data_IF_450863833825
#
_entry.id   IF_450863833825
#
_cell.length_a   1.000
_cell.length_b   1.000
_cell.length_c   1.000
_cell.angle_alpha   90.00
_cell.angle_beta   90.00
_cell.angle_gamma   90.00
#
_symmetry.space_group_name_H-M   'P 1'
#
loop_
_entity.id
_entity.type
_entity.pdbx_description
1 polymer ?
#
# COMPACT_ATOMS: atom_id res chain seq x y z
N UNK A 1 -15.15 -11.88 -13.45
CA UNK A 1 -14.43 -11.78 -12.43
C UNK A 1 -13.68 -10.56 -13.10
N UNK A 2 -13.24 -9.41 -12.16
CA UNK A 2 -12.34 -7.92 -13.18
C UNK A 2 -11.24 -8.53 -13.21
N UNK A 3 -10.59 -9.14 -11.89
CA UNK A 3 -8.83 -9.25 -12.48
C UNK A 3 -8.82 -10.43 -12.90
N UNK A 4 -9.78 -11.45 -13.82
CA UNK A 4 -9.40 -12.67 -14.52
C UNK A 4 -8.20 -12.60 -14.65
N UNK A 5 -6.80 -13.38 -14.68
CA UNK A 5 -5.67 -13.96 -15.24
C UNK A 5 -4.52 -12.32 -15.20
N UNK A 6 -5.06 -11.44 -13.71
CA UNK A 6 -4.08 -10.87 -13.86
C UNK A 6 -3.15 -11.23 -12.47
N UNK A 7 -1.72 -11.13 -12.36
CA UNK A 7 -1.00 -11.33 -11.59
C UNK A 7 -0.47 -9.58 -10.89
N UNK A 8 -0.78 -9.89 -9.33
CA UNK A 8 -0.58 -8.30 -8.48
C UNK A 8 0.67 -9.13 -7.64
N UNK A 9 2.06 -8.22 -7.41
CA UNK A 9 2.57 -8.27 -5.98
C UNK A 9 1.72 -7.33 -5.45
N UNK A 10 1.78 -7.95 -3.95
CA UNK A 10 1.22 -6.98 -3.24
C UNK A 10 1.89 -6.98 -1.66
N UNK A 11 2.55 -5.54 -1.56
CA UNK A 11 3.13 -5.32 0.06
C UNK A 11 2.30 -5.28 1.40
N UNK A 12 2.73 -5.67 2.65
CA UNK A 12 1.86 -5.73 3.96
C UNK A 12 0.62 -6.73 3.69
N UNK A 13 0.66 -7.68 3.05
CA UNK A 13 -0.75 -8.56 2.95
C UNK A 13 -1.04 -9.13 4.23
N UNK A 14 -0.19 -9.01 5.38
CA UNK A 14 -0.53 -10.21 6.70
C UNK A 14 -1.82 -9.66 7.38
N UNK A 15 -2.03 -8.30 7.49
CA UNK A 15 -3.12 -7.81 8.47
C UNK A 15 -3.52 -6.30 7.66
N UNK A 16 -4.49 -5.90 8.40
CA UNK A 16 -5.25 -4.90 8.12
C UNK A 16 -6.19 -4.38 6.79
N UNK A 17 -5.58 -3.30 6.29
CA UNK A 17 -5.84 -2.61 4.69
C UNK A 17 -5.28 -4.10 3.93
N UNK A 18 -4.19 -4.51 4.19
CA UNK A 18 -3.41 -5.34 2.95
C UNK A 18 -4.09 -6.93 2.93
N UNK A 19 -4.47 -7.28 4.29
CA UNK A 19 -5.34 -8.69 4.04
C UNK A 19 -6.47 -8.55 3.46
N UNK A 20 -7.00 -7.40 3.67
CA UNK A 20 -8.79 -6.67 3.01
C UNK A 20 -8.36 -7.13 1.72
N UNK A 21 -7.54 -5.70 1.17
CA UNK A 21 -7.04 -5.90 -0.10
C UNK A 21 -6.21 -7.09 -0.68
N UNK A 22 -5.84 -8.08 -0.40
CA UNK A 22 -5.12 -9.26 -0.92
C UNK A 22 -6.62 -10.18 -1.19
N UNK A 23 -7.40 -10.33 -0.12
CA UNK A 23 -8.72 -11.20 0.05
C UNK A 23 -9.66 -10.93 -1.52
N UNK A 24 -9.85 -9.16 -1.53
CA UNK A 24 -10.23 -9.08 -2.52
C UNK A 24 -10.11 -8.66 -3.64
N UNK A 25 -8.73 -8.62 -4.05
CA UNK A 25 -8.04 -9.20 -5.19
C UNK A 25 -8.23 -10.57 -5.84
N UNK A 26 -7.79 -11.54 -5.07
CA UNK A 26 -8.26 -13.19 -4.95
C UNK A 26 -9.71 -13.24 -5.37
N UNK A 27 -10.65 -12.80 -4.71
CA UNK A 27 -12.23 -12.85 -4.81
C UNK A 27 -12.42 -12.31 -6.14
N UNK A 28 -11.41 -10.63 -6.60
CA UNK A 28 -11.67 -10.58 -8.29
C UNK A 28 -11.40 -11.41 -9.48
N UNK A 29 -10.96 -12.32 -8.63
CA UNK A 29 -10.07 -13.55 -10.16
C UNK A 29 -8.18 -13.42 -10.16
N UNK A 30 -8.08 -12.76 -9.19
CA UNK A 30 -6.55 -12.29 -9.64
C UNK A 30 -5.22 -13.38 -9.01
N UNK A 31 -4.17 -13.54 -9.30
CA UNK A 31 -3.57 -14.18 -9.13
C UNK A 31 -2.27 -12.99 -7.86
N UNK A 32 -2.57 -13.61 -6.50
CA UNK A 32 -1.62 -12.47 -5.75
C UNK A 32 -0.51 -13.30 -5.08
N UNK A 33 0.65 -12.29 -5.54
CA UNK A 33 2.42 -12.88 -4.60
C UNK A 33 2.05 -11.58 -3.08
N UNK A 34 1.51 -12.23 -2.23
CA UNK A 34 1.52 -11.51 -0.62
C UNK A 34 3.04 -11.49 -0.57
N UNK A 35 3.81 -10.44 -0.41
CA UNK A 35 4.78 -10.09 0.36
C UNK A 35 4.85 -9.35 1.55
N UNK A 36 5.52 -9.61 2.13
CA UNK A 36 5.24 -9.63 4.27
C UNK A 36 6.16 -9.98 5.11
N UNK A 37 6.86 -9.35 6.30
CA UNK A 37 7.82 -9.93 6.77
C UNK A 37 7.12 -10.86 7.87
N UNK A 38 5.75 -10.48 8.00
CA UNK A 38 4.59 -11.54 9.16
C UNK A 38 4.42 -12.87 8.13
N UNK A 39 5.34 -13.94 8.37
CA UNK A 39 5.29 -14.93 7.43
C UNK A 39 3.67 -15.71 8.05
N UNK A 40 3.52 -15.71 9.72
CA UNK A 40 2.19 -15.98 10.10
C UNK A 40 0.77 -15.46 9.64
N UNK A 41 1.02 -13.99 9.73
CA UNK A 41 -0.44 -13.43 9.36
C UNK A 41 -0.52 -13.49 8.04
N UNK A 42 0.42 -13.91 7.25
CA UNK A 42 0.47 -14.24 5.34
C UNK A 42 -0.60 -15.81 5.04
N UNK A 43 0.00 -16.36 6.17
CA UNK A 43 -0.45 -17.91 6.12
C UNK A 43 -2.00 -17.83 6.73
N UNK A 44 -2.47 -16.87 8.31
CA UNK A 44 -3.99 -16.74 7.74
C UNK A 44 -4.59 -16.19 6.18
N UNK A 45 -3.92 -15.22 6.39
CA UNK A 45 -4.61 -14.17 5.06
C UNK A 45 -4.54 -15.26 3.63
N UNK A 46 -4.02 -16.05 3.57
CA UNK A 46 -3.77 -17.73 2.36
C UNK A 46 -5.26 -18.03 2.68
N UNK A 47 -5.07 -18.21 4.22
CA UNK A 47 -6.14 -19.87 4.14
C UNK A 47 -7.51 -18.82 4.11
N UNK A 48 -7.50 -17.59 4.72
CA UNK A 48 -9.22 -16.67 4.64
C UNK A 48 -9.62 -16.50 3.24
N UNK A 49 -8.41 -16.77 1.94
CA UNK A 49 -8.94 -16.87 0.48
C UNK A 49 -9.49 -17.78 0.37
N UNK A 50 -9.90 -18.75 0.78
CA UNK A 50 -10.71 -19.73 0.38
C UNK A 50 -10.44 -20.49 -0.72
N UNK A 51 -9.08 -20.76 -1.00
CA UNK A 51 -8.35 -21.65 -2.42
C UNK A 51 -8.59 -20.65 -3.19
N UNK A 52 -8.02 -19.26 -3.36
CA UNK A 52 -7.85 -18.07 -3.82
C UNK A 52 -6.00 -18.39 -4.08
N UNK A 53 -6.24 -17.60 -5.42
CA UNK A 53 -4.53 -18.01 -5.80
C UNK A 53 -3.48 -17.04 -5.02
N UNK A 54 -3.36 -17.10 -4.41
CA UNK A 54 -2.73 -16.61 -3.16
C UNK A 54 -1.66 -17.12 -2.83
N UNK A 55 -0.03 -16.88 -2.84
CA UNK A 55 1.13 -17.39 -2.77
C UNK A 55 1.60 -16.06 -1.55
N UNK A 56 2.58 -16.69 -0.99
CA UNK A 56 3.70 -15.63 0.00
C UNK A 56 4.59 -15.84 -0.34
N UNK A 57 5.62 -14.37 -0.44
CA UNK A 57 6.85 -13.96 -0.38
C UNK A 57 7.33 -13.33 0.93
N UNK A 58 8.56 -13.87 1.09
CA UNK A 58 9.18 -13.18 2.81
C UNK A 58 9.60 -11.87 2.03
N UNK A 59 9.43 -10.56 3.03
CA UNK A 59 9.83 -9.44 2.45
C UNK A 59 10.11 -8.44 3.73
N UNK A 60 11.41 -7.50 4.23
CA UNK A 60 11.53 -6.86 5.02
C UNK A 60 12.02 -5.58 4.23
N UNK A 61 11.06 -4.69 4.28
CA UNK A 61 11.51 -3.42 3.59
C UNK A 61 12.43 -2.62 3.86
N UNK A 62 13.29 -2.67 5.13
CA UNK A 62 14.26 -2.07 5.33
C UNK A 62 15.21 -2.40 4.72
N UNK A 63 15.69 -3.77 4.38
CA UNK A 63 16.49 -4.13 3.89
C UNK A 63 16.38 -4.49 2.09
N UNK A 64 17.30 -3.77 1.44
CA UNK A 64 17.99 -3.55 0.72
C UNK A 64 18.07 -5.16 -0.55
N UNK A 65 18.69 -5.97 0.38
CA UNK A 65 18.92 -7.30 0.15
C UNK A 65 17.11 -8.20 -0.01
N UNK A 66 16.77 -8.16 0.94
CA UNK A 66 15.52 -8.32 1.18
C UNK A 66 14.55 -8.10 0.10
N UNK A 67 14.36 -6.58 -0.25
CA UNK A 67 13.88 -6.23 -1.77
C UNK A 67 14.58 -6.47 -3.03
N UNK A 68 15.18 -6.90 -3.29
CA UNK A 68 15.97 -7.91 -4.58
C UNK A 68 15.76 -9.02 -4.30
N UNK A 69 15.77 -9.88 -3.49
CA UNK A 69 15.50 -10.80 -2.95
C UNK A 69 14.02 -11.30 -3.61
N UNK A 70 12.96 -10.52 -2.94
CA UNK A 70 11.73 -10.69 -3.28
C UNK A 70 11.08 -10.12 -4.42
N UNK A 71 11.57 -9.05 -5.32
CA UNK A 71 11.57 -8.48 -6.86
C UNK A 71 11.92 -10.02 -7.75
N UNK A 72 13.11 -10.48 -7.47
CA UNK A 72 13.34 -11.80 -8.25
C UNK A 72 12.70 -12.73 -8.17
N UNK A 73 12.53 -12.98 -6.77
CA UNK A 73 11.44 -14.48 -7.17
C UNK A 73 9.79 -14.23 -7.24
N UNK A 74 9.55 -12.51 -7.25
CA UNK A 74 8.31 -12.29 -7.91
C UNK A 74 8.10 -12.75 -9.36
N UNK A 75 9.53 -12.37 -10.01
CA UNK A 75 9.58 -12.09 -11.09
C UNK A 75 9.47 -13.47 -11.86
N UNK A 76 10.43 -14.43 -11.41
CA UNK A 76 10.78 -15.63 -11.24
C UNK A 76 9.61 -16.57 -11.29
N UNK A 77 8.62 -16.42 -10.45
CA UNK A 77 7.36 -17.05 -10.02
C UNK A 77 6.09 -16.33 -11.02
N UNK A 78 6.39 -15.50 -11.83
CA UNK A 78 5.41 -14.68 -13.23
C UNK A 78 5.94 -14.93 -14.07
N UNK A 79 7.13 -15.50 -14.70
CA UNK A 79 7.67 -15.28 -15.84
C UNK A 79 7.64 -13.93 -16.24
N UNK A 80 8.24 -12.99 -15.52
CA UNK A 80 8.08 -11.77 -15.37
C UNK A 80 6.96 -10.54 -16.13
N UNK A 81 5.50 -11.51 -15.69
CA UNK A 81 4.78 -11.05 -15.75
C UNK A 81 3.99 -10.46 -14.47
N UNK A 82 4.02 -9.05 -14.39
CA UNK A 82 3.46 -8.52 -13.59
C UNK A 82 2.41 -7.65 -13.76
N UNK A 83 0.62 -7.76 -13.81
CA UNK A 83 -0.05 -6.46 -14.14
C UNK A 83 -0.28 -5.69 -12.93
N UNK A 84 -0.19 -5.68 -12.21
CA UNK A 84 -0.61 -4.68 -11.13
C UNK A 84 0.64 -4.59 -9.67
N UNK A 85 0.98 -3.67 -9.25
CA UNK A 85 2.01 -3.55 -7.81
C UNK A 85 1.28 -2.70 -7.09
N UNK A 86 0.82 -3.20 -6.01
CA UNK A 86 0.35 -2.50 -4.68
C UNK A 86 1.28 -2.54 -3.56
N UNK A 87 1.52 -1.13 -3.01
CA UNK A 87 2.36 -0.78 -2.00
C UNK A 87 1.39 -0.63 -1.16
N UNK A 88 1.06 -1.10 -0.21
CA UNK A 88 0.38 -0.78 1.10
C UNK A 88 1.41 -1.17 2.35
N UNK A 89 2.10 -1.98 2.42
CA UNK A 89 3.08 -1.89 3.78
C UNK A 89 3.46 -0.21 4.02
N UNK A 90 2.99 -0.66 5.75
CA UNK A 90 3.34 0.37 6.52
C UNK A 90 3.45 0.57 7.83
N UNK A 91 4.27 1.33 8.55
CA UNK A 91 4.24 1.16 9.99
C UNK A 91 4.90 2.57 10.18
N UNK A 92 4.18 2.54 11.61
CA UNK A 92 4.51 4.00 12.86
C UNK A 92 4.23 3.65 14.12
N UNK A 93 4.49 4.62 15.24
CA UNK A 93 4.42 4.60 16.33
C UNK A 93 4.28 6.48 16.38
N UNK A 94 2.69 6.58 16.80
CA UNK A 94 3.28 7.99 17.42
C UNK A 94 3.88 8.73 18.49
N UNK A 95 4.72 9.70 18.23
CA UNK A 95 5.34 10.05 19.49
C UNK A 95 6.05 11.80 18.69
N UNK A 96 5.96 12.60 20.04
CA UNK A 96 6.51 13.70 19.78
C UNK A 96 8.35 13.70 18.49
N UNK A 97 8.11 14.35 17.57
CA UNK A 97 9.23 14.50 17.15
C UNK A 97 10.64 14.63 17.55
N UNK A 98 10.68 15.32 18.69
CA UNK A 98 11.82 15.54 19.62
C UNK A 98 12.12 14.52 20.29
N UNK A 99 11.76 13.52 20.28
CA UNK A 99 12.10 12.05 20.94
C UNK A 99 11.94 11.20 19.80
N UNK A 100 11.97 11.21 18.93
CA UNK A 100 12.25 10.51 17.49
C UNK A 100 13.55 10.58 17.25
N UNK A 101 14.42 9.10 17.75
CA UNK A 101 15.78 9.41 17.43
C UNK A 101 15.75 8.67 15.77
N UNK A 102 17.13 8.63 15.87
CA UNK A 102 17.57 8.14 14.38
C UNK A 102 17.21 7.06 14.07
N UNK A 103 17.38 5.58 14.56
CA UNK A 103 16.84 4.71 14.49
C UNK A 103 15.79 4.69 14.16
N UNK A 104 14.69 5.51 14.71
CA UNK A 104 13.22 5.20 14.63
C UNK A 104 13.13 6.05 13.35
N UNK A 105 13.70 7.19 12.94
CA UNK A 105 13.62 8.25 11.65
C UNK A 105 13.82 7.49 10.42
N UNK A 106 14.88 6.23 10.12
CA UNK A 106 15.20 5.39 9.67
C UNK A 106 14.16 4.30 9.41
N UNK A 107 13.69 3.54 10.20
CA UNK A 107 12.76 2.43 10.46
C UNK A 107 11.42 3.15 9.63
N UNK A 108 11.16 4.48 9.61
CA UNK A 108 9.59 4.47 9.51
C UNK A 108 9.67 5.16 7.79
N UNK A 109 10.83 5.80 7.61
CA UNK A 109 11.28 6.21 5.86
C UNK A 109 11.68 5.17 5.34
N UNK A 110 12.22 3.85 6.37
CA UNK A 110 12.74 2.47 5.16
C UNK A 110 11.32 1.79 4.98
N UNK A 111 10.88 1.88 5.94
CA UNK A 111 9.30 1.07 5.53
C UNK A 111 8.67 1.73 4.66
N UNK A 112 8.32 2.96 4.89
CA UNK A 112 6.93 3.87 4.41
C UNK A 112 6.90 4.74 3.30
N UNK A 113 8.84 4.75 2.46
CA UNK A 113 9.12 5.43 1.08
C UNK A 113 10.36 4.70 0.63
N UNK A 114 11.04 4.53 1.18
CA UNK A 114 12.57 3.77 0.57
C UNK A 114 12.06 1.97 -0.18
N UNK A 115 12.04 1.36 1.08
CA UNK A 115 11.32 -0.16 0.18
C UNK A 115 10.59 0.26 -0.87
N UNK A 116 9.30 0.77 -1.05
CA UNK A 116 8.46 0.86 -1.86
C UNK A 116 9.46 1.19 -3.22
N UNK A 117 9.87 2.42 -2.62
CA UNK A 117 10.96 2.88 -3.98
C UNK A 117 11.76 2.02 -4.72
N UNK A 118 12.36 1.25 -4.18
CA UNK A 118 12.94 0.07 -4.17
C UNK A 118 12.61 -0.80 -5.01
N UNK A 119 11.06 -1.19 -4.29
CA UNK A 119 10.62 -2.19 -5.30
C UNK A 119 9.91 -1.88 -6.15
N UNK A 120 9.55 -0.77 -6.16
CA UNK A 120 8.63 -0.28 -7.65
C UNK A 120 10.25 -0.57 -8.20
N UNK A 121 11.15 0.33 -8.40
CA UNK A 121 12.32 0.29 -9.43
C UNK A 121 12.67 -1.15 -9.79
N UNK A 122 12.78 -2.50 -9.04
CA UNK A 122 13.28 -3.59 -9.42
C UNK A 122 12.03 -3.88 -10.51
N UNK A 123 10.68 -3.96 -10.05
CA UNK A 123 9.57 -4.78 -11.10
C UNK A 123 8.94 -3.63 -12.32
N UNK A 124 9.40 -2.39 -12.04
CA UNK A 124 9.00 -1.69 -12.73
C UNK A 124 9.76 -1.92 -14.33
N UNK A 125 10.75 -2.23 -14.88
CA UNK A 125 11.06 -3.16 -15.94
C UNK A 125 10.03 -3.97 -16.91
N UNK A 126 10.01 -4.63 -15.46
CA UNK A 126 9.38 -6.02 -16.59
C UNK A 126 7.76 -5.31 -16.78
N UNK A 127 7.25 -4.50 -16.19
CA UNK A 127 5.93 -3.97 -16.31
C UNK A 127 5.99 -3.29 -17.78
N UNK A 128 6.92 -2.76 -18.16
CA UNK A 128 6.93 -1.95 -19.74
C UNK A 128 7.61 -2.98 -20.29
N UNK A 129 8.26 -3.94 -19.82
CA UNK A 129 8.42 -5.20 -20.88
C UNK A 129 7.00 -6.32 -21.25
N UNK A 130 6.54 -5.92 -20.64
CA UNK A 130 5.14 -6.79 -20.66
C UNK A 130 4.22 -5.95 -21.05
N UNK A 131 4.01 -4.48 -21.83
CA UNK A 131 3.43 -3.61 -21.97
C UNK A 131 2.30 -2.70 -21.62
N UNK A 132 2.54 -3.02 -20.03
CA UNK A 132 1.77 -1.74 -19.49
C UNK A 132 1.44 -2.73 -17.94
N UNK A 133 0.86 -2.24 -17.36
CA UNK A 133 0.31 -1.99 -15.53
C UNK A 133 -0.36 -1.48 -14.69
N UNK A 134 -0.23 -1.63 -14.00
CA UNK A 134 -0.61 -0.52 -12.92
C UNK A 134 -0.13 -0.73 -11.67
N UNK A 135 0.22 0.62 -10.83
CA UNK A 135 0.96 0.96 -9.79
C UNK A 135 0.22 1.31 -8.80
N UNK A 136 -0.04 0.98 -7.70
CA UNK A 136 -1.21 1.46 -6.42
C UNK A 136 -0.16 1.71 -5.06
N UNK A 137 -0.03 3.36 -4.84
CA UNK A 137 0.71 2.86 -2.99
C UNK A 137 -0.48 3.07 -2.53
N UNK A 138 -0.50 2.88 -1.29
CA UNK A 138 -1.08 3.19 0.05
C UNK A 138 -0.32 4.52 0.82
N UNK A 139 -0.45 5.44 0.63
CA UNK A 139 -0.05 6.78 1.38
C UNK A 139 -0.79 6.94 2.75
N UNK A 140 -1.04 7.87 3.44
CA UNK A 140 -2.11 8.53 4.59
C UNK A 140 -2.40 9.73 3.99
N UNK A 141 -3.52 10.49 4.97
CA UNK A 141 -4.04 11.48 4.82
C UNK A 141 -2.82 12.53 5.81
N UNK A 142 -2.33 11.69 6.47
CA UNK A 142 -1.05 12.27 6.66
C UNK A 142 -0.27 13.12 6.56
N UNK A 143 0.19 12.28 5.24
CA UNK A 143 0.93 12.41 4.18
C UNK A 143 0.33 13.89 3.56
N UNK A 144 -0.77 14.28 3.62
CA UNK A 144 -1.56 15.03 2.90
C UNK A 144 -1.72 16.66 3.63
N UNK A 145 -1.75 16.48 5.08
CA UNK A 145 -2.02 17.21 5.83
C UNK A 145 -1.23 17.64 7.04
N UNK A 146 -0.71 16.63 7.31
CA UNK A 146 0.50 16.50 8.57
C UNK A 146 -0.37 15.91 9.39
N UNK A 147 0.05 15.27 10.51
CA UNK A 147 -0.23 14.72 11.65
C UNK A 147 0.78 15.09 12.80
N UNK A 148 -0.32 14.95 14.29
CA UNK A 148 0.62 15.40 15.61
C UNK A 148 1.12 14.13 16.13
N UNK A 149 2.79 14.22 16.05
CA UNK A 149 3.57 12.93 16.52
C UNK A 149 3.77 11.73 15.52
N UNK A 150 3.42 12.48 14.17
CA UNK A 150 3.36 11.49 12.99
C UNK A 150 4.07 12.00 12.22
N UNK A 151 5.49 12.71 12.39
CA UNK A 151 6.09 13.69 11.44
C UNK A 151 6.91 13.36 10.66
N UNK A 152 7.87 11.99 11.13
CA UNK A 152 8.89 11.11 9.92
C UNK A 152 7.63 10.39 9.44
N UNK A 153 6.65 9.57 9.94
CA UNK A 153 5.67 9.13 8.98
C UNK A 153 5.08 10.10 8.06
N UNK A 154 4.41 10.98 7.85
CA UNK A 154 3.90 12.32 7.24
C UNK A 154 5.09 12.68 6.16
N UNK A 155 5.97 13.00 6.51
CA UNK A 155 6.94 13.11 5.73
C UNK A 155 7.83 12.36 4.46
N UNK A 156 7.31 10.30 5.28
CA UNK A 156 7.01 9.62 4.18
C UNK A 156 5.92 9.16 3.27
N UNK A 157 5.25 9.83 3.97
CA UNK A 157 3.92 9.80 3.01
C UNK A 157 3.62 10.64 1.82
N UNK A 158 4.23 11.70 2.29
CA UNK A 158 4.05 13.04 1.44
C UNK A 158 5.21 12.50 0.50
N UNK A 159 6.22 12.13 0.71
CA UNK A 159 6.97 11.80 0.03
C UNK A 159 6.54 10.27 -1.31
N UNK A 160 5.77 9.30 -1.16
CA UNK A 160 4.91 8.54 -1.84
C UNK A 160 4.07 9.68 -2.80
N UNK A 161 3.36 10.09 -2.32
CA UNK A 161 2.16 11.13 -3.10
C UNK A 161 3.14 12.19 -3.92
N UNK A 162 4.24 12.48 -3.98
CA UNK A 162 5.13 13.23 -4.82
C UNK A 162 6.24 12.33 -6.02
N UNK A 163 6.15 10.99 -5.58
CA UNK A 163 6.73 9.89 -6.39
C UNK A 163 6.10 9.30 -7.05
N UNK A 164 4.38 9.35 -6.26
CA UNK A 164 3.12 9.00 -7.22
C UNK A 164 2.96 9.57 -8.71
N UNK A 165 2.97 11.00 -8.22
CA UNK A 165 3.21 11.92 -9.36
C UNK A 165 3.82 11.91 -10.41
N UNK A 166 5.21 12.06 -10.22
CA UNK A 166 6.07 12.26 -10.90
C UNK A 166 6.31 10.45 -11.68
N UNK A 167 6.24 9.46 -11.25
CA UNK A 167 6.03 8.04 -11.48
C UNK A 167 4.97 7.77 -12.63
N UNK A 168 4.06 8.52 -12.49
CA UNK A 168 2.75 8.36 -13.50
C UNK A 168 3.14 9.14 -14.57
N UNK A 169 3.75 10.55 -14.72
CA UNK A 169 4.07 10.68 -16.14
C UNK A 169 5.11 10.39 -17.03
N UNK A 170 6.54 9.27 -16.50
CA UNK A 170 7.09 8.69 -16.75
C UNK A 170 6.35 7.23 -17.06
N UNK A 171 5.77 6.44 -16.34
CA UNK A 171 5.10 5.55 -16.83
C UNK A 171 3.78 5.37 -18.18
N UNK A 172 3.28 6.58 -18.49
CA UNK A 172 1.96 7.34 -19.36
C UNK A 172 2.44 6.45 -20.80
N UNK A 173 3.87 6.70 -20.95
CA UNK A 173 4.28 6.37 -22.69
C UNK A 173 4.38 4.45 -22.68
N UNK A 174 4.35 4.11 -21.00
CA UNK A 174 4.72 2.69 -21.17
C UNK A 174 3.00 2.19 -20.93
N UNK A 175 1.95 2.96 -21.01
CA UNK A 175 0.59 2.01 -20.58
C UNK A 175 0.79 1.94 -19.38
N UNK A 176 1.08 2.16 -18.09
CA UNK A 176 0.93 2.18 -16.68
C UNK A 176 0.60 3.06 -16.06
N UNK A 177 -0.38 3.00 -15.80
CA UNK A 177 -0.88 3.90 -14.62
C UNK A 177 -0.36 3.71 -13.51
N UNK A 178 -0.14 4.73 -12.56
CA UNK A 178 0.05 4.83 -11.07
C UNK A 178 -0.55 5.69 -10.42
N UNK A 179 -1.86 5.87 -9.06
CA UNK A 179 -2.07 6.04 -8.26
C UNK A 179 -2.08 6.11 -6.89
N UNK A 180 -2.29 6.72 -6.14
CA UNK A 180 -2.20 6.68 -4.81
C UNK A 180 -3.11 6.67 -3.93
N UNK A 181 -3.94 5.58 -3.14
CA UNK A 181 -4.77 5.85 -2.02
C UNK A 181 -4.40 6.60 -0.88
N UNK A 182 -5.47 7.44 -0.02
CA UNK A 182 -4.58 8.03 1.37
C UNK A 182 -5.75 7.69 2.14
N UNK A 183 -5.57 6.75 3.02
CA UNK A 183 -6.51 6.69 4.80
C UNK A 183 -6.76 7.20 5.08
N UNK A 184 -7.91 7.63 6.03
CA UNK A 184 -7.94 7.74 7.15
C UNK A 184 -7.61 7.38 8.07
N UNK A 185 -8.07 7.85 9.03
CA UNK A 185 -8.29 7.05 10.62
C UNK A 185 -8.79 5.32 10.30
N UNK A 186 -8.62 4.20 10.48
CA UNK A 186 -9.17 2.69 9.81
C UNK A 186 -9.07 1.82 10.96
N UNK A 187 -9.91 1.02 11.01
CA UNK A 187 -9.86 0.33 11.80
C UNK A 187 -8.72 -1.44 12.13
N UNK A 188 -8.04 -0.95 12.33
CA UNK A 188 -7.29 -1.91 12.07
C UNK A 188 -5.86 -1.81 13.40
N UNK A 189 -4.58 -3.06 13.27
CA UNK A 189 -3.83 -3.42 14.09
C UNK A 189 -3.23 -1.71 14.49
N UNK A 190 -2.71 -1.72 13.52
CA UNK A 190 -1.59 -0.35 13.47
C UNK A 190 -2.71 1.35 14.12
N UNK A 191 -3.78 1.16 14.00
CA UNK A 191 -4.69 1.91 14.55
C UNK A 191 -4.82 2.12 16.31
N UNK A 192 -4.94 0.83 16.33
CA UNK A 192 -5.47 0.19 18.07
C UNK A 192 -4.37 0.45 18.75
N UNK A 193 -2.93 0.72 18.17
CA UNK A 193 -1.77 0.86 19.06
C UNK A 193 -1.62 1.97 19.14
N UNK A 194 -2.51 3.22 18.77
CA UNK A 194 -2.22 4.68 19.40
C UNK A 194 -3.21 5.09 20.92
N UNK A 195 -2.63 5.58 21.65
CA UNK A 195 -3.48 6.10 22.71
C UNK A 195 -4.62 6.73 22.79
N UNK A 196 -5.83 5.98 23.40
CA UNK A 196 -7.22 5.74 23.64
C UNK A 196 -8.03 7.52 23.08
N UNK A 197 -7.10 8.73 24.11
CA UNK A 197 -7.87 10.17 23.76
C UNK A 197 -7.52 10.03 22.51
N UNK A 198 -6.53 9.86 22.05
CA UNK A 198 -6.43 10.29 20.68
C UNK A 198 -7.22 9.47 19.08
N UNK A 199 -7.25 8.12 19.69
CA UNK A 199 -8.08 7.63 19.12
C UNK A 199 -9.68 7.55 19.03
N UNK A 200 -10.17 8.52 20.35
CA UNK A 200 -11.51 9.04 20.48
C UNK A 200 -11.78 10.45 19.61
N UNK A 201 -10.38 11.22 20.08
CA UNK A 201 -10.66 12.73 18.61
C UNK A 201 -10.43 12.47 17.69
N UNK A 202 -9.96 11.42 16.89
CA UNK A 202 -9.80 10.98 15.34
C UNK A 202 -11.17 10.74 14.97
N UNK A 203 -11.97 9.44 15.92
CA UNK A 203 -13.13 8.68 15.69
C UNK A 203 -14.58 10.22 15.59
N UNK A 204 -14.12 11.15 16.38
CA UNK A 204 -14.55 12.28 16.59
C UNK A 204 -14.69 13.66 15.99
N UNK A 205 -13.70 13.45 15.24
CA UNK A 205 -12.99 14.48 13.88
C UNK A 205 -13.63 13.94 13.02
N UNK A 206 -14.06 12.53 12.59
CA UNK A 206 -14.66 12.21 10.98
C UNK A 206 -15.86 12.17 10.85
N UNK A 207 -16.62 13.22 9.90
CA UNK A 207 -17.70 13.69 9.85
C UNK A 207 -18.66 12.15 9.40
N UNK A 208 -18.33 11.10 8.75
CA UNK A 208 -18.89 9.75 9.11
C UNK A 208 -19.43 8.91 10.55
N UNK A 209 -18.39 9.69 11.45
CA UNK A 209 -18.61 9.23 12.77
C UNK A 209 -18.37 8.02 12.80
N UNK A 210 -17.34 7.58 12.12
CA UNK A 210 -17.11 5.48 12.43
C UNK A 210 -15.75 5.91 11.39
N UNK A 211 -15.09 4.53 12.05
CA UNK A 211 -13.63 4.58 11.38
C UNK A 211 -13.96 3.83 9.86
N UNK A 212 -13.16 4.23 9.14
CA UNK A 212 -12.97 2.99 7.68
C UNK A 212 -12.71 1.92 8.73
N UNK A 213 -13.32 1.15 7.64
CA UNK A 213 -13.11 -0.37 7.55
C UNK A 213 -11.86 -0.74 6.48
N UNK A 214 -10.97 -2.11 6.56
CA UNK A 214 -10.10 -1.92 6.16
C UNK A 214 -10.58 -2.24 4.38
N UNK A 215 -12.13 -2.78 4.07
CA UNK A 215 -12.90 -2.76 3.02
C UNK A 215 -12.87 -1.58 2.44
N UNK A 216 -13.36 -0.52 3.49
CA UNK A 216 -13.91 0.59 2.04
C UNK A 216 -12.17 1.16 2.31
N UNK A 217 -11.00 0.73 2.38
CA UNK A 217 -10.04 1.79 1.76
C UNK A 217 -9.61 0.35 0.71
N UNK A 218 -9.66 -1.01 0.79
CA UNK A 218 -9.62 -1.74 -0.40
C UNK A 218 -10.23 -1.68 -1.50
N UNK A 219 -11.45 -1.33 -1.66
CA UNK A 219 -12.18 -1.20 -2.38
C UNK A 219 -11.76 0.32 -3.52
N UNK A 220 -11.38 0.84 -2.65
CA UNK A 220 -10.19 2.43 -3.79
C UNK A 220 -8.71 1.51 -4.41
N UNK A 221 -8.59 0.73 -3.59
CA UNK A 221 -7.44 -0.06 -4.27
C UNK A 221 -8.06 -0.64 -5.27
N UNK A 222 -8.76 -1.61 -5.22
CA UNK A 222 -9.50 -2.55 -6.24
C UNK A 222 -9.92 -1.96 -7.49
N UNK A 223 -10.54 -0.43 -7.08
CA UNK A 223 -10.79 0.55 -8.37
C UNK A 223 -9.50 0.62 -8.96
N UNK A 224 -8.32 1.14 -8.81
CA UNK A 224 -7.25 1.44 -9.01
C UNK A 224 -6.34 0.29 -9.96
N UNK A 225 -6.79 -0.34 -9.21
CA UNK A 225 -5.95 -2.01 -9.85
C UNK A 225 -6.91 -2.41 -11.37
N UNK A 226 -8.27 -2.47 -10.98
CA UNK A 226 -8.96 -2.67 -11.89
C UNK A 226 -9.13 -1.97 -13.48
N UNK A 227 -9.49 -2.12 -14.32
CA UNK A 227 -9.78 -1.46 -15.71
C UNK A 227 -10.61 -0.53 -15.85
N UNK A 228 -11.55 -0.04 -14.80
CA UNK A 228 -12.22 0.87 -14.66
C UNK A 228 -11.59 1.89 -14.79
N UNK A 229 -10.05 1.83 -14.49
CA UNK A 229 -9.48 3.07 -13.59
C UNK A 229 -7.93 3.01 -15.08
N UNK A 230 -8.68 2.67 -16.28
CA UNK A 230 -7.69 2.32 -17.63
C UNK A 230 -6.90 3.96 -17.76
N UNK A 231 -7.86 4.70 -17.41
CA UNK A 231 -7.75 6.45 -17.93
C UNK A 231 -7.29 7.42 -16.62
N UNK A 232 -6.82 6.68 -15.84
CA UNK A 232 -6.72 7.22 -14.29
C UNK A 232 -5.39 7.32 -13.48
N UNK A 233 -4.67 8.24 -14.15
CA UNK A 233 -3.16 8.13 -13.60
C UNK A 233 -2.77 9.39 -12.66
N UNK A 234 -1.97 9.37 -11.79
CA UNK A 234 -1.47 10.68 -11.19
C UNK A 234 -2.59 10.48 -9.91
N UNK A 235 -3.20 10.00 -9.42
CA UNK A 235 -4.28 10.96 -8.47
C UNK A 235 -3.74 10.39 -6.95
N UNK A 236 -4.56 10.72 -6.35
CA UNK A 236 -4.37 11.20 -5.02
C UNK A 236 -5.56 10.84 -4.29
N UNK A 237 -6.15 10.01 -3.95
CA UNK A 237 -7.43 9.85 -3.18
C UNK A 237 -7.36 9.94 -2.10
N UNK A 238 -8.23 10.73 -1.30
CA UNK A 238 -8.16 9.92 0.55
C UNK A 238 -9.40 9.28 0.74
N UNK A 239 -9.70 7.85 1.56
CA UNK A 239 -10.73 7.61 1.96
C UNK A 239 -10.69 7.48 3.18
N UNK A 240 -11.37 8.73 4.05
CA UNK A 240 -11.22 9.35 5.15
C UNK A 240 -13.20 9.19 5.49
N UNK A 241 -13.65 9.44 5.24
CA UNK A 241 -15.42 9.86 5.61
C UNK A 241 -15.47 11.17 5.91
N UNK A 242 -14.61 12.18 4.95
CA UNK A 242 -14.75 13.19 5.06
C UNK A 242 -13.73 14.22 5.77
N UNK A 243 -12.97 13.48 6.36
CA UNK A 243 -11.87 14.22 7.71
C UNK A 243 -10.73 14.72 6.60
N UNK A 244 -10.24 14.31 5.53
CA UNK A 244 -9.39 14.96 4.60
C UNK A 244 -10.10 15.10 3.12
N UNK A 245 -10.25 16.40 2.85
CA UNK A 245 -10.52 17.06 1.65
C UNK A 245 -9.98 17.81 1.16
N UNK A 246 -8.43 17.52 0.83
CA UNK A 246 -7.75 17.97 0.37
C UNK A 246 -7.20 17.99 -1.00
N UNK A 247 -6.92 19.52 -2.02
CA UNK A 247 -7.26 19.53 -3.35
C UNK A 247 -6.05 18.81 -3.89
#
# INVERSE_FOLDING_TARGET
MLLKHKTVVMTGGASGIGRATVLMLAAAGARVLLCDVNAAGAQETIALSGGGAVDFISLELTDGASVAACASEALARTAGRIDVLVNAAGWDRTQPFIEADQAFIDKVLGINLIGPLRLTRALFPAMIDHGGGKVVFVASDAGRVGSLGETPYAAAKGGIIGFTKSLAREGARHKITVNCVCPGPTDTPLFHANPERMREALMRAIPFRRLATPEDIAGAILYFAGPTSDYVTGQILSVSGGLTMAG
#
